data_IF_789018679041
#
_entry.id   IF_789018679041
#
_cell.length_a   1.000
_cell.length_b   1.000
_cell.length_c   1.000
_cell.angle_alpha   90.00
_cell.angle_beta   90.00
_cell.angle_gamma   90.00
#
_symmetry.space_group_name_H-M   'P 1'
#
loop_
_entity.id
_entity.type
_entity.pdbx_description
1 polymer ?
#
# COMPACT_ATOMS: atom_id res chain seq x y z
N UNK A 1 14.19 -57.15 -13.53
CA UNK A 1 13.02 -57.29 -13.83
C UNK A 1 12.04 -57.73 -12.22
N UNK A 2 11.26 -57.06 -11.38
CA UNK A 2 10.46 -55.83 -11.43
C UNK A 2 10.75 -54.54 -10.93
N UNK A 3 10.26 -53.62 -10.94
CA UNK A 3 10.38 -52.33 -10.47
C UNK A 3 9.65 -52.36 -9.24
N UNK A 4 9.70 -51.47 -8.29
CA UNK A 4 9.39 -51.52 -7.02
C UNK A 4 7.84 -49.81 -7.71
N UNK A 5 6.26 -50.23 -7.46
CA UNK A 5 5.66 -49.21 -7.56
C UNK A 5 5.47 -48.61 -6.17
N UNK A 6 6.36 -47.35 -6.30
CA UNK A 6 5.88 -46.62 -4.91
C UNK A 6 4.84 -45.50 -5.24
N UNK A 7 3.46 -45.92 -4.27
CA UNK A 7 2.69 -45.26 -4.54
C UNK A 7 2.81 -44.26 -4.34
N UNK A 8 2.72 -43.03 -4.87
CA UNK A 8 3.21 -41.58 -4.26
C UNK A 8 1.81 -41.38 -3.11
N UNK A 9 2.37 -41.06 -2.43
CA UNK A 9 1.82 -39.93 -1.29
C UNK A 9 1.16 -39.10 -1.79
N UNK A 10 -0.24 -38.70 -2.11
CA UNK A 10 -0.97 -37.74 -2.45
C UNK A 10 -0.43 -36.45 -0.98
N UNK A 11 -0.12 -35.34 -1.51
CA UNK A 11 0.21 -34.39 -0.53
C UNK A 11 -1.07 -34.31 0.34
N UNK A 12 -1.51 -33.73 1.43
CA UNK A 12 -2.39 -33.70 2.57
C UNK A 12 -3.32 -32.03 2.02
N UNK A 13 -4.19 -32.68 1.28
CA UNK A 13 -5.10 -31.22 0.89
C UNK A 13 -5.42 -30.48 2.29
N UNK A 14 -4.68 -29.59 2.83
CA UNK A 14 -4.96 -29.08 4.27
C UNK A 14 -3.59 -28.16 4.61
N UNK A 15 -3.06 -27.52 3.94
CA UNK A 15 -2.05 -26.72 4.89
C UNK A 15 -2.80 -25.81 5.56
N UNK A 16 -2.93 -25.93 6.64
CA UNK A 16 -3.15 -24.86 7.60
C UNK A 16 -2.95 -24.02 7.37
N UNK A 17 -3.68 -22.80 7.05
CA UNK A 17 -3.25 -21.20 6.64
C UNK A 17 -3.27 -21.08 7.89
N UNK A 18 -1.75 -21.08 8.14
CA UNK A 18 -1.04 -19.87 9.14
C UNK A 18 -1.01 -19.15 8.83
N UNK A 19 -1.77 -18.40 9.76
CA UNK A 19 -2.02 -16.89 10.10
C UNK A 19 -0.65 -16.18 9.85
N UNK A 20 -0.41 -15.67 8.93
CA UNK A 20 1.24 -15.04 9.11
C UNK A 20 1.54 -14.21 9.92
N UNK A 21 2.11 -13.78 10.50
CA UNK A 21 2.53 -12.47 11.49
C UNK A 21 2.45 -11.29 11.25
N UNK A 22 2.47 -11.06 9.80
CA UNK A 22 2.46 -9.83 9.20
C UNK A 22 0.88 -9.39 8.92
N UNK A 23 0.02 -10.68 8.34
CA UNK A 23 -1.15 -10.01 8.07
C UNK A 23 -1.97 -9.94 9.67
N UNK A 24 -1.62 -10.16 10.45
CA UNK A 24 -2.28 -9.77 12.00
C UNK A 24 -1.93 -8.76 11.96
N UNK A 25 -0.89 -7.90 12.22
CA UNK A 25 -0.18 -6.81 12.48
C UNK A 25 -0.88 -5.55 11.38
N UNK A 26 -1.31 -6.53 10.12
CA UNK A 26 -1.74 -5.09 9.19
C UNK A 26 -3.58 -4.86 9.61
N UNK A 27 -3.83 -6.32 10.22
CA UNK A 27 -5.20 -6.39 10.67
C UNK A 27 -5.50 -5.31 12.06
N UNK A 28 -4.16 -5.26 12.97
CA UNK A 28 -4.36 -4.60 14.05
C UNK A 28 -4.31 -2.71 13.57
N UNK A 29 -3.24 -2.96 12.76
CA UNK A 29 -3.04 -1.06 11.92
C UNK A 29 -4.67 -1.03 11.37
N UNK A 30 -5.16 -1.56 11.14
CA UNK A 30 -6.49 -1.07 10.25
C UNK A 30 -7.75 -0.39 11.20
N UNK A 31 -7.67 -1.92 12.29
CA UNK A 31 -8.46 -1.29 13.14
C UNK A 31 -7.95 -0.11 14.37
N UNK A 32 -6.81 0.21 14.44
CA UNK A 32 -6.21 0.94 15.21
C UNK A 32 -6.50 2.36 14.15
N UNK A 33 -6.20 2.55 12.89
CA UNK A 33 -6.71 3.10 12.14
C UNK A 33 -8.41 3.95 11.92
N UNK A 34 -9.35 2.52 11.70
CA UNK A 34 -10.55 2.67 12.09
C UNK A 34 -10.86 3.51 12.79
N UNK A 35 -10.37 2.99 14.42
CA UNK A 35 -10.70 3.56 15.72
C UNK A 35 -10.32 5.23 16.23
N UNK A 36 -9.24 5.23 15.19
CA UNK A 36 -8.28 6.59 15.39
C UNK A 36 -9.43 7.75 14.32
N UNK A 37 -9.94 7.48 13.14
CA UNK A 37 -10.85 8.11 12.28
C UNK A 37 -12.31 7.99 12.98
N UNK A 38 -12.35 7.26 13.73
CA UNK A 38 -14.23 7.19 14.37
C UNK A 38 -13.97 8.43 15.30
N UNK A 39 -13.06 8.35 16.38
CA UNK A 39 -12.67 9.74 16.76
C UNK A 39 -12.62 11.01 16.73
N UNK A 40 -12.16 10.97 15.50
CA UNK A 40 -11.24 11.99 14.87
C UNK A 40 -12.82 12.78 14.57
N UNK A 41 -13.68 11.88 14.19
CA UNK A 41 -15.22 12.20 13.81
C UNK A 41 -15.69 12.66 14.54
N UNK A 42 -16.30 11.70 15.52
CA UNK A 42 -16.78 12.09 16.69
C UNK A 42 -16.90 13.38 17.84
N UNK A 43 -15.64 13.55 17.64
CA UNK A 43 -14.33 14.86 18.38
C UNK A 43 -14.64 16.14 17.39
N UNK A 44 -15.04 15.84 16.18
CA UNK A 44 -15.51 16.90 15.17
C UNK A 44 -16.81 16.98 14.04
N UNK A 45 -17.65 16.94 14.97
CA UNK A 45 -19.16 16.56 14.15
C UNK A 45 -19.69 17.63 13.61
N UNK A 46 -19.45 17.94 12.31
CA UNK A 46 -19.86 18.38 11.59
C UNK A 46 -19.33 18.70 9.71
N UNK A 47 -20.21 19.05 9.06
CA UNK A 47 -19.66 18.98 7.70
C UNK A 47 -18.44 18.60 7.40
N UNK A 48 -17.84 19.97 8.13
CA UNK A 48 -16.19 20.12 7.72
C UNK A 48 -15.52 18.49 8.32
N UNK A 49 -15.74 18.41 9.35
CA UNK A 49 -15.20 17.27 10.08
C UNK A 49 -15.16 15.93 9.28
N UNK A 50 -16.18 15.94 9.25
CA UNK A 50 -16.94 14.50 7.96
C UNK A 50 -15.56 14.42 6.58
N UNK A 51 -15.59 16.33 6.23
CA UNK A 51 -14.67 15.98 4.79
C UNK A 51 -13.28 15.44 5.43
N UNK A 52 -12.08 16.30 6.35
CA UNK A 52 -11.36 16.08 7.12
C UNK A 52 -11.14 14.79 7.01
N UNK A 53 -12.32 13.83 7.96
CA UNK A 53 -12.19 12.62 7.94
C UNK A 53 -12.08 11.59 6.56
N UNK A 54 -12.99 12.50 6.06
CA UNK A 54 -12.85 11.17 4.74
C UNK A 54 -11.89 11.55 3.93
N UNK A 55 -10.86 12.78 4.42
CA UNK A 55 -9.96 12.69 3.39
C UNK A 55 -8.69 12.11 4.16
N UNK A 56 -8.47 12.06 5.51
CA UNK A 56 -7.63 11.19 6.09
C UNK A 56 -8.07 9.62 5.95
N UNK A 57 -9.26 9.15 5.91
CA UNK A 57 -9.36 7.73 5.40
C UNK A 57 -8.96 6.78 4.05
N UNK A 58 -8.97 8.23 3.70
CA UNK A 58 -8.68 8.18 1.36
C UNK A 58 -7.04 8.37 1.71
N UNK A 59 -6.44 8.88 2.12
CA UNK A 59 -5.17 8.44 2.73
C UNK A 59 -4.47 7.10 3.19
N UNK A 60 -5.26 6.70 4.53
CA UNK A 60 -5.04 6.12 5.22
C UNK A 60 -5.26 4.35 4.03
N UNK A 61 -6.34 4.58 3.48
CA UNK A 61 -6.80 3.45 2.42
C UNK A 61 -5.60 3.43 1.42
N UNK A 62 -5.18 4.53 0.52
CA UNK A 62 -4.36 4.70 0.07
C UNK A 62 -3.01 3.88 0.19
N UNK A 63 -2.60 3.80 1.02
CA UNK A 63 -1.41 3.83 2.09
C UNK A 63 -1.42 1.84 2.33
N UNK A 64 -2.94 1.42 2.67
CA UNK A 64 -2.78 0.11 2.58
C UNK A 64 -3.45 -0.58 1.26
N UNK A 65 -4.08 -0.07 0.61
CA UNK A 65 -3.71 -0.45 -1.13
C UNK A 65 -2.52 -0.94 -1.48
N UNK A 66 -1.63 0.00 -1.61
CA UNK A 66 -0.70 0.31 -1.55
C UNK A 66 0.25 -1.28 -1.17
N UNK A 67 0.50 -1.26 0.07
CA UNK A 67 0.75 -2.47 0.49
C UNK A 67 0.99 -3.64 0.17
N UNK A 68 -0.95 -4.02 0.16
CA UNK A 68 -1.65 -4.99 -0.69
C UNK A 68 -0.85 -5.34 -1.40
N UNK A 69 -1.34 -4.26 -2.64
CA UNK A 69 -0.26 -4.85 -3.88
C UNK A 69 1.17 -5.04 -3.70
N UNK A 70 1.56 -4.51 -2.73
CA UNK A 70 3.25 -4.82 -2.55
C UNK A 70 3.69 -6.19 -1.97
N UNK A 71 2.49 -6.80 -1.05
CA UNK A 71 2.90 -8.02 -0.66
C UNK A 71 2.19 -9.28 -1.49
N UNK A 72 1.50 -8.69 -2.15
CA UNK A 72 0.91 -10.08 -3.74
C UNK A 72 2.06 -9.91 -4.68
N UNK A 73 2.88 -9.63 -4.68
CA UNK A 73 3.47 -9.43 -6.21
C UNK A 73 5.36 -9.95 -5.72
N UNK A 74 5.58 -9.85 -4.26
CA UNK A 74 6.67 -9.90 -3.79
C UNK A 74 6.93 -11.40 -2.71
N UNK A 75 7.95 -12.59 -3.13
CA UNK A 75 8.38 -13.25 -1.89
C UNK A 75 8.69 -12.76 -0.64
N UNK A 76 7.84 -12.82 0.05
CA UNK A 76 8.05 -12.48 1.46
C UNK A 76 8.90 -13.12 2.54
N UNK A 77 9.30 -13.85 2.13
CA UNK A 77 10.56 -14.95 2.67
C UNK A 77 12.48 -13.78 2.10
N UNK A 78 12.39 -13.09 1.49
CA UNK A 78 13.65 -12.04 0.91
C UNK A 78 13.64 -11.59 2.36
N UNK A 79 15.00 -11.20 2.65
CA UNK A 79 15.28 -10.42 3.99
C UNK A 79 15.18 -8.87 3.44
N UNK A 80 15.27 -8.22 1.94
CA UNK A 80 15.23 -6.64 2.12
C UNK A 80 13.24 -6.51 1.82
N UNK A 81 12.79 -7.33 1.62
CA UNK A 81 11.03 -8.04 1.90
C UNK A 81 10.70 -7.47 2.84
N UNK A 82 11.60 -8.38 3.56
CA UNK A 82 10.76 -8.81 5.23
C UNK A 82 11.16 -7.25 5.71
N UNK A 83 12.59 -6.73 6.13
CA UNK A 83 13.12 -5.55 6.47
C UNK A 83 12.01 -4.55 6.06
N UNK A 84 11.91 -4.36 4.55
CA UNK A 84 10.94 -3.03 4.00
C UNK A 84 9.50 -3.22 5.08
N UNK A 85 8.87 -4.87 5.28
CA UNK A 85 7.82 -4.79 5.86
C UNK A 85 7.86 -4.12 7.07
N UNK A 86 8.89 -4.51 7.90
CA UNK A 86 9.05 -4.20 9.60
C UNK A 86 8.65 -2.50 9.18
N UNK A 87 9.24 -2.10 8.28
CA UNK A 87 9.80 -0.47 8.44
C UNK A 87 8.00 0.32 8.02
N UNK A 88 7.40 -0.18 6.80
CA UNK A 88 6.41 -0.12 6.83
C UNK A 88 4.96 -0.23 8.11
N UNK A 89 5.78 -0.93 8.45
CA UNK A 89 4.60 -1.37 9.50
C UNK A 89 4.71 -0.76 10.96
N UNK A 90 5.92 -0.16 11.34
CA UNK A 90 6.27 1.21 12.23
C UNK A 90 5.67 2.47 11.74
N UNK A 91 6.15 2.78 10.43
CA UNK A 91 5.21 3.95 9.59
C UNK A 91 3.66 3.72 9.75
N UNK A 92 3.00 3.14 9.64
CA UNK A 92 1.78 2.68 9.36
C UNK A 92 0.93 3.17 10.96
N UNK A 93 1.51 2.22 12.03
CA UNK A 93 1.83 2.70 13.38
C UNK A 93 1.54 3.86 13.78
N UNK A 94 2.44 4.39 12.82
CA UNK A 94 2.95 6.39 13.62
C UNK A 94 1.82 7.02 12.71
N UNK A 95 1.15 6.36 11.09
CA UNK A 95 0.28 6.95 10.45
C UNK A 95 -1.00 6.77 11.24
N UNK A 96 -1.54 6.11 11.68
CA UNK A 96 -2.92 5.68 12.21
C UNK A 96 -2.67 6.45 14.03
N UNK A 97 -1.92 6.54 14.40
CA UNK A 97 -1.97 6.84 16.18
C UNK A 97 -1.70 8.44 15.35
N UNK A 98 -1.26 9.39 14.53
CA UNK A 98 -1.02 10.39 13.79
C UNK A 98 -2.66 10.92 13.85
N UNK A 99 -3.61 10.19 13.24
CA UNK A 99 -5.06 10.50 12.91
C UNK A 99 -5.57 11.61 13.80
N UNK A 100 -5.70 11.64 14.98
CA UNK A 100 -6.38 12.64 15.86
C UNK A 100 -6.14 13.71 15.99
N UNK A 101 -4.68 14.06 15.60
CA UNK A 101 -3.75 15.16 15.83
C UNK A 101 -3.29 15.39 14.67
N UNK A 102 -3.87 15.08 13.20
CA UNK A 102 -3.31 15.25 11.52
C UNK A 102 -3.75 16.33 11.18
N UNK A 103 -5.05 17.20 11.62
CA UNK A 103 -4.78 18.88 11.22
C UNK A 103 -4.06 19.58 12.40
N UNK A 104 -3.31 19.33 13.65
CA UNK A 104 -3.08 19.53 14.84
C UNK A 104 -1.53 19.59 14.81
N UNK A 105 -0.88 19.21 15.66
CA UNK A 105 0.22 18.99 15.62
C UNK A 105 1.46 17.87 14.97
N UNK A 106 0.23 16.82 15.22
CA UNK A 106 0.64 15.61 14.32
C UNK A 106 1.11 15.21 12.87
N UNK A 107 0.55 16.17 12.33
CA UNK A 107 0.04 16.26 10.65
C UNK A 107 1.26 16.46 9.82
N UNK A 108 2.60 16.70 10.72
CA UNK A 108 4.44 15.90 9.94
C UNK A 108 4.55 14.77 9.82
N UNK A 109 3.54 13.96 11.47
CA UNK A 109 3.99 13.06 11.31
C UNK A 109 3.41 11.92 10.61
N UNK A 110 1.90 12.37 10.61
CA UNK A 110 0.93 12.00 9.68
C UNK A 110 1.78 11.54 8.10
N UNK A 111 1.90 12.92 7.51
CA UNK A 111 2.04 12.83 6.52
C UNK A 111 4.00 12.52 5.73
N UNK A 112 4.42 12.35 7.08
CA UNK A 112 6.20 11.58 6.58
C UNK A 112 5.88 10.26 6.99
N UNK A 113 4.55 9.44 7.74
CA UNK A 113 4.40 8.26 7.87
C UNK A 113 3.93 7.99 6.10
N UNK A 114 2.99 8.67 5.71
CA UNK A 114 2.59 8.31 4.76
C UNK A 114 3.50 8.38 3.84
N UNK A 115 4.40 9.19 3.71
CA UNK A 115 5.24 9.28 2.19
C UNK A 115 6.47 8.00 2.09
N UNK A 116 6.75 7.48 3.76
CA UNK A 116 7.47 6.51 3.55
C UNK A 116 6.82 5.14 3.55
N UNK A 117 6.04 4.83 3.43
CA UNK A 117 5.17 4.23 2.75
C UNK A 117 5.59 3.74 1.43
N UNK A 118 4.59 4.85 1.08
CA UNK A 118 4.32 5.02 -0.65
C UNK A 118 5.69 4.95 -1.19
N UNK A 119 7.11 5.61 -1.03
CA UNK A 119 8.09 6.25 -1.68
C UNK A 119 9.02 5.22 -1.08
N UNK A 120 8.78 5.35 0.09
CA UNK A 120 10.05 4.35 0.54
C UNK A 120 9.97 2.67 0.53
N UNK A 121 8.61 2.44 0.42
CA UNK A 121 8.33 1.12 0.70
C UNK A 121 8.64 0.33 -1.47
N UNK A 122 8.22 1.30 -2.52
CA UNK A 122 8.74 1.40 -3.79
C UNK A 122 10.09 1.23 -4.15
N UNK A 123 10.79 2.30 -3.19
CA UNK A 123 12.23 2.43 -3.38
C UNK A 123 12.74 0.76 -3.30
N UNK A 124 12.51 0.18 -2.21
CA UNK A 124 13.15 -1.02 -1.50
C UNK A 124 12.78 -1.78 -2.60
N UNK A 125 11.53 -2.24 -2.52
CA UNK A 125 11.24 -3.28 -3.87
C UNK A 125 11.88 -2.62 -5.06
N UNK A 126 11.95 -1.90 -5.73
CA UNK A 126 12.79 -1.41 -6.96
C UNK A 126 14.72 -1.59 -6.89
N UNK A 127 14.66 -1.63 -5.65
CA UNK A 127 16.19 -2.16 -5.94
C UNK A 127 16.49 -3.40 -5.56
N UNK A 128 15.22 -4.24 -4.62
CA UNK A 128 15.56 -5.58 -4.48
C UNK A 128 15.26 -6.54 -6.01
N UNK A 129 14.25 -5.75 -6.75
CA UNK A 129 14.06 -6.17 -8.35
C UNK A 129 15.29 -6.84 -8.95
N UNK A 130 15.38 -7.33 -9.74
CA UNK A 130 15.99 -7.78 -11.02
C UNK A 130 16.00 -6.93 -12.10
N UNK A 131 17.57 -6.26 -12.92
CA UNK A 131 17.21 -5.14 -13.40
C UNK A 131 16.52 -5.60 -14.52
N UNK A 132 15.62 -6.52 -15.21
CA UNK A 132 15.27 -7.29 -16.21
C UNK A 132 13.69 -7.34 -15.69
N UNK A 133 12.85 -7.33 -14.86
CA UNK A 133 11.52 -7.83 -14.43
C UNK A 133 10.84 -6.65 -15.48
N UNK A 134 9.95 -7.86 -15.60
CA UNK A 134 8.76 -7.23 -16.41
C UNK A 134 8.15 -5.88 -15.62
N UNK A 135 7.55 -6.08 -14.29
CA UNK A 135 7.11 -5.12 -13.53
C UNK A 135 8.20 -4.14 -12.97
N UNK A 136 9.59 -4.22 -13.71
CA UNK A 136 10.63 -2.93 -12.88
C UNK A 136 9.53 -1.56 -13.77
N UNK A 137 9.44 -1.49 -14.62
CA UNK A 137 9.18 -0.74 -15.50
C UNK A 137 7.55 0.31 -15.20
N UNK A 138 6.63 -0.33 -14.23
CA UNK A 138 5.42 -0.08 -13.27
C UNK A 138 5.99 0.45 -11.71
N UNK A 139 7.10 -0.22 -11.20
CA UNK A 139 7.55 0.18 -10.16
C UNK A 139 8.07 1.32 -10.14
N UNK A 140 9.01 1.96 -11.30
CA UNK A 140 10.12 3.17 -11.52
C UNK A 140 8.85 4.16 -12.13
N UNK A 141 8.11 4.10 -12.88
CA UNK A 141 6.83 4.98 -13.05
C UNK A 141 6.18 5.24 -11.38
N UNK A 142 5.61 4.25 -10.66
CA UNK A 142 4.71 4.44 -9.74
C UNK A 142 5.67 5.12 -8.66
N UNK A 143 7.33 5.12 -8.40
CA UNK A 143 8.29 5.70 -7.52
C UNK A 143 8.02 7.08 -8.15
N UNK A 144 8.07 7.58 -9.28
CA UNK A 144 8.12 9.18 -9.56
C UNK A 144 6.56 9.58 -9.18
N UNK A 145 5.72 8.65 -9.12
CA UNK A 145 3.89 9.82 -9.13
C UNK A 145 4.18 9.87 -7.29
N UNK A 146 4.81 8.73 -6.45
CA UNK A 146 4.88 8.46 -5.35
C UNK A 146 5.54 9.40 -4.49
N UNK A 147 6.56 9.90 -5.65
CA UNK A 147 7.50 11.18 -4.79
C UNK A 147 6.91 12.26 -5.17
N UNK A 148 6.23 12.75 -6.25
CA UNK A 148 5.45 13.92 -6.63
C UNK A 148 4.76 14.18 -5.59
N UNK A 149 3.62 12.74 -5.34
CA UNK A 149 2.37 12.92 -4.77
C UNK A 149 3.04 12.96 -2.71
N UNK A 150 4.02 12.44 -2.51
CA UNK A 150 4.87 12.30 -1.24
C UNK A 150 5.07 13.91 -1.02
N UNK A 151 5.76 14.69 -2.06
CA UNK A 151 6.19 15.75 -1.43
C UNK A 151 5.13 16.95 -1.54
N UNK A 152 3.83 16.67 -1.98
CA UNK A 152 3.00 17.55 -2.01
C UNK A 152 2.41 16.95 -0.64
N UNK A 153 2.40 16.04 0.09
CA UNK A 153 1.90 15.43 1.62
C UNK A 153 2.30 16.11 2.37
N UNK A 154 3.87 15.83 2.50
CA UNK A 154 4.65 16.31 3.16
C UNK A 154 4.98 17.87 3.01
N UNK A 155 4.72 18.72 1.82
CA UNK A 155 4.62 19.93 2.08
C UNK A 155 3.04 20.75 3.28
N UNK A 156 2.05 19.75 3.11
CA UNK A 156 0.43 20.24 3.73
C UNK A 156 1.02 19.90 4.57
N UNK A 157 2.06 19.21 5.43
CA UNK A 157 2.22 18.59 6.97
C UNK A 157 3.17 20.06 7.40
N UNK A 158 3.72 20.57 6.24
CA UNK A 158 4.17 22.10 6.53
C UNK A 158 3.54 23.40 7.38
N UNK A 159 2.18 23.36 6.34
CA UNK A 159 1.21 24.41 6.75
C UNK A 159 0.50 23.86 7.57
N UNK A 160 -0.38 24.88 8.15
CA UNK A 160 -1.38 25.15 9.03
C UNK A 160 -3.05 25.61 8.67
N UNK A 161 -4.06 24.92 9.40
CA UNK A 161 -5.12 25.69 9.46
C UNK A 161 -5.83 25.10 7.15
N UNK A 162 -6.43 25.66 6.89
CA UNK A 162 -7.22 25.75 5.67
C UNK A 162 -6.59 25.32 4.88
N UNK A 163 -5.07 25.42 4.63
CA UNK A 163 -4.15 25.49 3.24
C UNK A 163 -4.06 23.84 3.68
N UNK A 164 -3.37 23.44 4.95
CA UNK A 164 -3.39 21.84 5.01
C UNK A 164 -4.08 21.19 4.50
N UNK A 165 -5.35 20.87 4.26
CA UNK A 165 -6.62 20.76 3.97
C UNK A 165 -6.93 20.49 2.38
N UNK A 166 -6.42 21.60 1.90
CA UNK A 166 -6.23 21.96 0.00
C UNK A 166 -5.08 21.29 -0.17
N UNK A 167 -4.25 21.20 0.30
CA UNK A 167 -2.68 20.82 -0.15
C UNK A 167 -3.13 19.37 0.14
N UNK A 168 -3.18 18.50 0.90
CA UNK A 168 -3.41 17.13 1.35
C UNK A 168 -4.81 16.68 0.32
N UNK A 169 -5.77 17.51 0.35
CA UNK A 169 -7.03 17.06 -0.85
C UNK A 169 -6.22 16.88 -2.55
N UNK A 170 -5.64 18.06 -2.80
CA UNK A 170 -4.49 18.24 -4.04
C UNK A 170 -3.51 16.35 -4.20
N UNK A 171 -3.51 16.24 -3.10
CA UNK A 171 -2.58 14.95 -3.56
C UNK A 171 -2.73 13.97 -3.39
N UNK A 172 -4.47 13.61 -2.74
CA UNK A 172 -5.12 12.60 -2.79
C UNK A 172 -5.84 12.37 -4.05
N UNK A 173 -6.38 13.69 -4.59
CA UNK A 173 -6.88 13.66 -6.09
C UNK A 173 -5.86 13.17 -7.11
N UNK A 174 -4.44 13.67 -7.10
CA UNK A 174 -3.53 12.92 -7.65
C UNK A 174 -3.31 11.91 -7.59
N UNK A 175 -3.08 11.18 -6.45
CA UNK A 175 -2.90 9.71 -6.38
C UNK A 175 -3.87 8.81 -6.87
N UNK A 176 -5.27 8.59 -6.62
CA UNK A 176 -6.39 8.69 -7.08
C UNK A 176 -5.98 8.52 -8.87
N UNK A 177 -6.27 9.60 -9.45
CA UNK A 177 -6.23 9.94 -10.75
C UNK A 177 -4.99 9.51 -11.31
N UNK A 178 -3.48 9.40 -11.06
CA UNK A 178 -2.52 8.41 -11.16
C UNK A 178 -2.86 6.89 -11.32
N UNK A 179 -3.68 6.57 -9.96
CA UNK A 179 -3.95 5.57 -10.06
C UNK A 179 -4.72 4.97 -11.31
N UNK A 180 -6.10 5.99 -11.40
CA UNK A 180 -7.22 5.32 -12.46
C UNK A 180 -6.48 5.53 -13.45
N UNK A 181 -5.51 6.09 -14.45
CA UNK A 181 -5.06 6.27 -15.45
C UNK A 181 -3.89 5.70 -15.79
N UNK A 182 -3.44 4.52 -14.52
CA UNK A 182 -3.05 3.90 -14.69
C UNK A 182 -1.17 4.03 -15.35
N UNK A 183 -0.81 4.94 -14.12
CA UNK A 183 0.66 5.57 -14.10
C UNK A 183 1.13 6.19 -15.44
N UNK A 184 0.41 7.56 -15.91
CA UNK A 184 0.47 7.89 -17.15
C UNK A 184 1.84 8.81 -17.00
N UNK A 185 3.02 8.25 -18.02
CA UNK A 185 4.11 9.19 -18.03
C UNK A 185 4.45 10.41 -19.17
N UNK A 186 4.34 11.35 -19.32
CA UNK A 186 5.12 11.60 -20.81
C UNK A 186 6.48 11.42 -21.29
N UNK A 187 6.04 11.10 -22.83
CA UNK A 187 6.77 10.60 -23.51
C UNK A 187 6.77 8.78 -23.48
N UNK A 188 6.88 7.99 -22.20
CA UNK A 188 6.40 6.89 -22.61
C UNK A 188 5.45 6.00 -22.57
N UNK A 189 3.76 6.41 -22.41
CA UNK A 189 3.07 6.07 -22.44
C UNK A 189 2.62 6.11 -21.15
N UNK A 190 1.42 4.85 -20.75
CA UNK A 190 0.67 4.58 -19.69
C UNK A 190 0.80 2.98 -19.59
N UNK A 191 1.00 2.83 -18.33
CA UNK A 191 1.00 0.93 -17.90
C UNK A 191 0.26 0.61 -18.83
N UNK A 192 -0.10 -0.45 -20.09
CA UNK A 192 -0.76 -1.19 -20.06
C UNK A 192 -1.58 -2.71 -19.42
N UNK A 193 -2.88 -2.41 -19.58
CA UNK A 193 -3.20 -3.80 -18.75
C UNK A 193 -2.85 -5.23 -19.43
N UNK A 194 -2.31 -5.59 -20.09
CA UNK A 194 -1.46 -6.82 -20.75
C UNK A 194 -0.46 -7.24 -19.78
N UNK A 195 0.36 -6.32 -19.08
CA UNK A 195 1.07 -6.88 -18.06
C UNK A 195 0.83 -7.59 -17.22
N UNK A 196 -0.83 -7.52 -16.79
CA UNK A 196 -0.82 -8.46 -15.34
C UNK A 196 -1.89 -9.59 -16.02
N UNK A 197 -1.24 -10.31 -16.69
CA UNK A 197 -0.89 -12.33 -16.65
C UNK A 197 -0.81 -12.52 -15.90
N UNK A 198 -1.24 -12.16 -14.27
CA UNK A 198 -1.26 -13.27 -13.53
C UNK A 198 -2.59 -14.28 -14.45
N UNK A 199 -1.19 -15.57 -13.95
CA UNK A 199 -1.88 -16.79 -14.50
C UNK A 199 -3.23 -17.08 -14.55
N UNK A 200 -3.81 -16.93 -15.41
CA UNK A 200 -5.20 -16.67 -15.84
C UNK A 200 -5.20 -18.77 -16.44
N UNK A 201 -4.43 -19.15 -16.32
CA UNK A 201 -3.89 -20.59 -16.46
C UNK A 201 -4.05 -21.29 -15.46
N UNK A 202 -3.66 -20.95 -14.39
CA UNK A 202 -4.02 -21.47 -12.57
C UNK A 202 -5.44 -21.57 -12.44
N UNK A 203 -6.38 -20.28 -12.70
CA UNK A 203 -7.87 -20.49 -12.25
C UNK A 203 -8.01 -21.26 -13.28
N UNK A 204 -8.12 -21.49 -14.47
CA UNK A 204 -8.98 -22.71 -15.58
C UNK A 204 -8.40 -24.00 -15.06
N UNK A 205 -7.48 -24.50 -14.61
CA UNK A 205 -6.97 -25.47 -14.17
C UNK A 205 -8.01 -26.35 -12.74
N UNK A 206 -8.21 -25.30 -12.08
CA UNK A 206 -9.19 -25.36 -10.77
C UNK A 206 -10.56 -25.80 -11.05
N UNK A 207 -11.13 -25.36 -12.44
CA UNK A 207 -12.26 -25.81 -12.86
C UNK A 207 -12.66 -26.80 -13.83
N UNK A 208 -11.33 -27.22 -14.07
CA UNK A 208 -11.61 -28.48 -14.72
C UNK A 208 -11.86 -30.30 -14.07
N UNK A 209 -12.61 -29.98 -12.94
CA UNK A 209 -12.42 -31.03 -11.81
C UNK A 209 -14.02 -30.82 -11.78
#
# INVERSE_FOLDING_TARGET
MAMGEGRVGLLPEGGSGEVQPVELFFDLVYVLAVTQLTRYLLDHLSPRGAAETLLLLLAVWGAWIHTTWTTNYFDRETRSVRLMLIGVMLASLILSSSVPEAFGERGLAFATSLVVILVGGTMVLLTAMERRHHLSAVFERALIWWSVVGVIWFAGGLVHDGARVAVWLLADLLLYSVIWLGFPLPGLGRSHTSDYTLSGEHIAEHCQL
#
